data_IF_278197293745
#
_entry.id   IF_278197293745
#
_cell.length_a   1.000
_cell.length_b   1.000
_cell.length_c   1.000
_cell.angle_alpha   90.00
_cell.angle_beta   90.00
_cell.angle_gamma   90.00
#
_symmetry.space_group_name_H-M   'P 1'
#
loop_
_entity.id
_entity.type
_entity.pdbx_description
1 polymer ?
#
# COMPACT_ATOMS: atom_id res chain seq x y z
N UNK A 1 -4.01 12.79 35.52
CA UNK A 1 -4.48 12.99 33.99
C UNK A 1 -3.11 12.30 33.48
N UNK A 2 -2.92 11.35 32.91
CA UNK A 2 -1.66 10.38 31.32
C UNK A 2 -2.39 9.20 30.99
N UNK A 3 -2.94 10.18 29.70
CA UNK A 3 -3.63 9.14 29.10
C UNK A 3 -2.72 7.62 28.52
N UNK A 4 -3.69 6.55 27.99
CA UNK A 4 -3.33 5.25 28.27
C UNK A 4 -2.69 5.23 26.67
N UNK A 5 -1.06 4.94 27.19
CA UNK A 5 -0.27 4.42 25.77
C UNK A 5 0.08 3.45 25.53
N UNK A 6 -1.30 2.89 24.67
CA UNK A 6 -0.83 1.82 23.95
C UNK A 6 -1.27 1.75 22.88
N UNK A 7 -0.35 1.39 21.60
CA UNK A 7 -0.73 1.23 20.39
C UNK A 7 -1.21 -0.55 19.93
N UNK A 8 -2.11 -0.89 19.82
CA UNK A 8 -2.31 -1.98 19.26
C UNK A 8 -1.96 -2.49 17.32
N UNK A 9 -0.59 -3.01 17.43
CA UNK A 9 -0.14 -3.49 16.29
C UNK A 9 -0.39 -5.09 15.32
N UNK A 10 -0.94 -4.46 13.95
CA UNK A 10 -0.67 -6.26 13.61
C UNK A 10 0.46 -6.87 13.19
N UNK A 11 0.88 -7.97 12.89
CA UNK A 11 1.63 -8.72 13.04
C UNK A 11 3.46 -8.61 12.28
N UNK A 12 2.33 -7.80 10.81
CA UNK A 12 3.43 -7.76 10.30
C UNK A 12 3.64 -5.51 10.16
N UNK A 13 2.53 -5.02 9.95
CA UNK A 13 2.75 -3.54 10.40
C UNK A 13 3.63 -3.61 11.64
N UNK A 14 3.75 -3.93 12.34
CA UNK A 14 4.44 -4.39 13.55
C UNK A 14 5.70 -4.36 13.50
N UNK A 15 6.43 -5.66 12.50
CA UNK A 15 7.61 -5.47 12.03
C UNK A 15 8.67 -4.00 11.30
N UNK A 16 7.52 -3.34 10.41
CA UNK A 16 7.98 -2.27 9.43
C UNK A 16 8.18 -1.21 10.39
N UNK A 17 7.15 -1.40 11.07
CA UNK A 17 7.33 0.40 12.78
C UNK A 17 8.23 -0.23 13.67
N UNK A 18 8.43 -1.32 13.79
CA UNK A 18 9.46 -1.70 14.68
C UNK A 18 10.84 -1.77 13.85
N UNK A 19 10.99 -1.32 12.87
CA UNK A 19 12.19 -1.52 12.32
C UNK A 19 12.18 0.19 11.98
N UNK A 20 11.31 0.86 11.64
CA UNK A 20 11.51 2.54 11.65
C UNK A 20 12.09 3.14 13.35
N UNK A 21 10.80 2.13 13.97
CA UNK A 21 11.16 3.48 15.50
C UNK A 21 12.58 2.74 16.00
N UNK A 22 13.03 1.68 15.86
CA UNK A 22 14.82 1.07 16.32
C UNK A 22 15.50 2.26 15.55
N UNK A 23 15.28 2.47 14.29
CA UNK A 23 16.18 3.21 13.60
C UNK A 23 16.06 4.80 14.19
N UNK A 24 14.60 5.37 14.33
CA UNK A 24 14.73 6.64 14.99
C UNK A 24 15.08 6.77 16.44
N UNK A 25 15.98 5.52 16.87
CA UNK A 25 16.12 5.52 18.44
C UNK A 25 15.35 4.95 19.55
N UNK A 26 14.36 4.77 19.17
CA UNK A 26 13.15 4.20 20.20
C UNK A 26 13.36 2.69 20.93
N UNK A 27 13.39 2.48 21.89
CA UNK A 27 12.92 0.82 22.31
C UNK A 27 11.77 0.64 22.14
N UNK A 28 12.09 -1.02 21.70
CA UNK A 28 10.24 -1.30 21.02
C UNK A 28 10.43 -2.66 21.82
N UNK A 29 9.63 -2.55 22.64
CA UNK A 29 9.64 -4.11 23.67
C UNK A 29 8.48 -5.11 22.82
N UNK A 30 8.76 -6.50 22.54
CA UNK A 30 7.58 -7.37 22.37
C UNK A 30 6.57 -7.50 23.33
N UNK A 31 5.18 -7.16 22.30
CA UNK A 31 4.31 -7.55 22.97
C UNK A 31 4.12 -8.88 23.88
N UNK A 32 3.57 -9.55 25.37
CA UNK A 32 3.87 -10.84 25.87
C UNK A 32 3.15 -11.67 25.42
N UNK A 33 3.16 -12.85 25.92
CA UNK A 33 2.71 -14.39 24.86
C UNK A 33 0.96 -13.90 25.71
N UNK A 34 0.85 -13.21 26.87
CA UNK A 34 -0.79 -13.31 27.18
C UNK A 34 -1.58 -12.17 26.16
N UNK A 35 -0.76 -11.54 26.12
CA UNK A 35 -1.77 -9.85 25.26
C UNK A 35 -2.12 -10.79 23.86
N UNK A 36 -1.19 -11.69 23.12
CA UNK A 36 -1.18 -12.23 21.63
C UNK A 36 -2.14 -13.07 21.90
N UNK A 37 -2.62 -14.00 22.88
CA UNK A 37 -3.13 -15.01 22.93
C UNK A 37 -5.06 -14.49 22.94
N UNK A 38 -4.93 -13.04 23.19
CA UNK A 38 -6.08 -12.28 22.79
C UNK A 38 -7.08 -12.23 21.53
N UNK A 39 -6.45 -12.78 20.69
CA UNK A 39 -6.28 -12.24 18.98
C UNK A 39 -7.02 -12.85 18.11
N UNK A 40 -8.34 -13.80 18.81
CA UNK A 40 -9.30 -14.38 17.31
C UNK A 40 -10.37 -13.24 16.65
N UNK A 41 -10.13 -12.34 16.05
CA UNK A 41 -11.56 -12.05 15.57
C UNK A 41 -11.30 -10.63 14.53
N UNK A 42 -10.10 -10.57 13.73
CA UNK A 42 -10.08 -9.88 12.84
C UNK A 42 -9.99 -10.36 11.29
N UNK A 43 -10.94 -10.19 10.40
CA UNK A 43 -11.17 -10.80 9.27
C UNK A 43 -10.76 -9.90 8.36
N UNK A 44 -10.16 -11.20 7.58
CA UNK A 44 -9.22 -10.58 6.34
C UNK A 44 -7.71 -10.15 5.86
N UNK A 45 -7.33 -11.11 6.30
CA UNK A 45 -5.81 -11.42 5.82
C UNK A 45 -5.70 -12.64 4.89
N UNK A 46 -5.41 -12.26 3.23
CA UNK A 46 -5.50 -13.19 2.40
C UNK A 46 -4.16 -13.58 2.39
N UNK A 47 -3.68 -14.55 3.27
CA UNK A 47 -2.48 -15.31 3.48
C UNK A 47 -2.82 -15.94 2.35
N UNK A 48 -1.28 -15.97 0.83
CA UNK A 48 -1.48 -17.51 0.45
C UNK A 48 -0.69 -18.52 1.30
N UNK A 49 -1.26 -19.03 1.23
CA UNK A 49 -0.16 -20.62 1.70
C UNK A 49 1.30 -21.20 1.19
N UNK A 50 1.51 -19.83 0.28
CA UNK A 50 2.44 -20.44 -0.91
C UNK A 50 3.96 -20.29 0.06
N UNK A 51 4.84 -21.21 0.38
CA UNK A 51 6.22 -21.27 0.69
C UNK A 51 6.63 -20.14 0.12
N UNK A 52 7.61 -19.34 0.48
CA UNK A 52 8.39 -18.20 -0.38
C UNK A 52 9.71 -19.25 -0.76
N UNK A 53 9.81 -18.45 -2.14
CA UNK A 53 10.68 -19.25 -3.22
C UNK A 53 11.83 -17.98 -2.80
N UNK A 54 13.44 -18.35 -2.99
CA UNK A 54 14.38 -17.69 -2.84
C UNK A 54 14.35 -16.66 -3.90
N UNK A 55 13.50 -16.95 -5.52
CA UNK A 55 13.46 -15.98 -6.47
C UNK A 55 12.20 -15.55 -7.06
N UNK A 56 11.50 -15.53 -5.65
CA UNK A 56 10.17 -14.93 -6.03
C UNK A 56 10.35 -13.23 -4.98
N UNK A 57 9.57 -12.64 -5.22
CA UNK A 57 9.29 -11.03 -4.92
C UNK A 57 7.86 -11.57 -3.98
N UNK A 58 7.32 -10.51 -3.19
CA UNK A 58 6.08 -10.55 -2.49
C UNK A 58 5.78 -9.28 -2.01
N UNK A 59 4.26 -8.53 -2.62
CA UNK A 59 3.63 -7.68 -2.10
C UNK A 59 3.08 -7.84 -1.03
N UNK A 60 3.08 -7.33 0.24
CA UNK A 60 2.40 -7.10 1.13
C UNK A 60 1.45 -5.69 0.83
N UNK A 61 0.48 -6.42 1.22
CA UNK A 61 -0.66 -5.60 1.66
C UNK A 61 -0.79 -5.05 3.07
N UNK A 62 -1.58 -4.05 3.78
CA UNK A 62 -1.59 -3.73 5.04
C UNK A 62 -2.60 -2.64 4.98
N UNK A 63 -3.73 -2.32 5.67
CA UNK A 63 -4.91 -1.70 6.23
C UNK A 63 -5.66 -1.63 7.41
N UNK A 64 -4.36 -1.42 8.69
CA UNK A 64 -4.80 -1.31 10.02
C UNK A 64 -6.23 -0.22 10.04
N UNK A 65 -7.21 -0.46 11.09
CA UNK A 65 -7.91 0.74 11.25
C UNK A 65 -7.77 1.78 12.25
N UNK A 66 -7.44 2.67 12.59
CA UNK A 66 -7.24 3.66 13.55
C UNK A 66 -8.85 4.29 14.23
N UNK A 67 -9.25 4.29 15.04
CA UNK A 67 -10.55 5.27 15.20
C UNK A 67 -11.69 5.22 14.40
N UNK A 68 -11.50 4.26 13.85
CA UNK A 68 -13.30 4.20 12.90
C UNK A 68 -12.67 4.52 11.53
N UNK A 69 -11.18 5.24 11.32
CA UNK A 69 -10.37 5.67 9.88
C UNK A 69 -9.99 4.45 9.34
N UNK A 70 -9.85 3.59 8.31
CA UNK A 70 -9.03 2.94 7.92
C UNK A 70 -7.66 3.61 7.17
N UNK A 71 -6.55 2.57 7.22
CA UNK A 71 -5.04 2.81 5.71
C UNK A 71 -5.01 2.12 5.37
N UNK A 72 -4.67 2.48 3.90
CA UNK A 72 -4.34 1.41 3.13
C UNK A 72 -2.55 1.81 2.41
N UNK A 73 -1.46 0.30 2.54
CA UNK A 73 -0.33 0.68 1.92
C UNK A 73 -0.15 -1.04 1.38
N UNK A 74 0.59 -0.74 0.47
CA UNK A 74 1.08 -1.93 -0.40
C UNK A 74 2.62 -1.44 -0.69
N UNK A 75 3.54 -3.13 -0.64
CA UNK A 75 4.68 -2.72 -0.89
C UNK A 75 5.11 -4.18 -1.33
N UNK A 76 6.03 -3.65 -2.42
CA UNK A 76 6.98 -5.31 -2.98
C UNK A 76 8.26 -5.23 -2.33
N UNK A 77 8.25 -6.68 -1.57
CA UNK A 77 9.99 -6.65 -0.85
C UNK A 77 10.47 -7.65 -1.82
N UNK A 78 11.95 -7.33 -1.50
CA UNK A 78 12.93 -8.44 -2.03
C UNK A 78 13.50 -9.19 -0.75
N UNK A 79 13.39 -11.13 -0.31
CA UNK A 79 14.10 -11.31 0.57
C UNK A 79 15.36 -11.05 0.23
N UNK A 80 16.07 -10.93 1.72
CA UNK A 80 17.53 -10.77 1.76
C UNK A 80 18.34 -12.22 0.83
N UNK A 81 18.81 -11.81 0.06
CA UNK A 81 19.63 -12.60 -0.67
C UNK A 81 18.75 -13.15 -1.47
N UNK A 82 17.63 -12.77 -2.41
CA UNK A 82 16.68 -13.00 -3.23
C UNK A 82 17.49 -12.65 -4.66
N UNK A 83 17.53 -13.16 -5.48
CA UNK A 83 17.74 -13.15 -7.02
C UNK A 83 16.36 -13.26 -7.78
N UNK A 84 15.59 -11.91 -8.14
CA UNK A 84 14.79 -11.79 -9.00
C UNK A 84 15.46 -11.75 -10.32
N UNK A 85 14.65 -11.96 -11.41
CA UNK A 85 15.25 -11.90 -12.98
C UNK A 85 14.81 -9.89 -13.13
N UNK A 86 15.88 -9.83 -14.11
CA UNK A 86 15.56 -8.05 -14.84
C UNK A 86 14.21 -7.70 -15.08
N UNK A 87 13.59 -8.72 -15.36
CA UNK A 87 12.12 -8.45 -15.33
C UNK A 87 11.15 -7.83 -14.65
N UNK A 88 11.50 -8.82 -13.43
CA UNK A 88 10.92 -8.22 -11.66
C UNK A 88 11.28 -6.98 -11.43
N UNK A 89 12.78 -6.66 -11.85
CA UNK A 89 13.06 -5.04 -11.48
C UNK A 89 12.74 -3.96 -12.02
N UNK A 90 12.73 -4.49 -13.41
CA UNK A 90 12.38 -3.24 -14.47
C UNK A 90 10.54 -3.02 -14.06
N UNK A 91 9.56 -4.46 -13.78
CA UNK A 91 8.06 -4.21 -13.52
C UNK A 91 8.03 -3.41 -11.97
N UNK A 92 9.12 -3.68 -11.04
CA UNK A 92 9.26 -2.85 -9.79
C UNK A 92 9.82 -1.22 -10.07
N UNK A 93 10.44 -1.26 -11.18
CA UNK A 93 10.84 0.31 -11.46
C UNK A 93 10.05 1.21 -12.12
N UNK A 94 9.01 0.17 -12.84
CA UNK A 94 8.11 0.15 -13.94
C UNK A 94 6.46 1.07 -12.70
N UNK A 95 6.21 0.28 -11.63
CA UNK A 95 5.27 1.12 -10.98
C UNK A 95 5.59 2.09 -9.85
N UNK A 96 7.33 2.00 -9.26
CA UNK A 96 7.69 3.14 -8.67
C UNK A 96 7.30 4.33 -9.54
N UNK A 97 8.22 4.76 -10.91
CA UNK A 97 7.75 5.45 -11.96
C UNK A 97 6.20 5.98 -11.43
N UNK A 98 5.83 5.53 -12.32
CA UNK A 98 3.84 5.51 -12.07
C UNK A 98 3.89 5.63 -11.01
N UNK A 99 3.82 5.30 -9.83
CA UNK A 99 3.54 5.81 -8.57
C UNK A 99 4.20 7.31 -8.36
N UNK A 100 4.89 7.28 -8.71
CA UNK A 100 5.90 8.81 -8.47
C UNK A 100 5.17 9.92 -9.65
N UNK A 101 4.53 9.61 -11.17
CA UNK A 101 3.83 10.23 -11.96
C UNK A 101 2.49 10.54 -11.49
N UNK A 102 1.79 9.31 -10.51
CA UNK A 102 0.68 10.16 -10.25
C UNK A 102 0.80 10.41 -8.78
N UNK A 103 1.33 10.46 -8.25
CA UNK A 103 1.86 11.57 -7.21
C UNK A 103 1.96 13.24 -7.00
N UNK A 104 2.69 13.32 -8.43
CA UNK A 104 2.83 14.97 -9.45
C UNK A 104 1.59 15.68 -9.82
N UNK A 105 0.45 14.39 -10.08
CA UNK A 105 -0.89 15.14 -10.05
C UNK A 105 -1.84 14.76 -9.69
N UNK A 106 -1.61 14.38 -8.44
CA UNK A 106 -2.63 14.34 -6.85
C UNK A 106 -3.19 15.93 -6.71
N UNK A 107 -3.66 17.08 -7.37
CA UNK A 107 -3.85 17.88 -6.50
C UNK A 107 -5.32 18.18 -6.68
N UNK A 108 -5.90 19.29 -5.72
CA UNK A 108 -6.94 20.03 -6.24
C UNK A 108 -7.17 20.24 -7.33
N UNK A 109 -8.33 20.77 -8.31
CA UNK A 109 -8.82 20.82 -9.59
C UNK A 109 -8.35 19.78 -10.90
N UNK A 110 -7.66 18.52 -10.38
CA UNK A 110 -7.33 17.97 -11.57
C UNK A 110 -8.66 17.03 -11.34
N UNK A 111 -8.45 16.28 -12.68
CA UNK A 111 -9.44 15.26 -12.62
C UNK A 111 -9.64 14.02 -12.23
N UNK A 112 -9.98 13.12 -11.84
CA UNK A 112 -9.47 11.54 -11.50
C UNK A 112 -8.92 10.95 -12.66
N UNK A 113 -9.71 10.98 -13.79
CA UNK A 113 -9.46 10.54 -15.41
C UNK A 113 -7.79 11.03 -15.51
N UNK A 114 -7.66 12.33 -15.42
CA UNK A 114 -6.56 13.47 -15.67
C UNK A 114 -5.34 12.43 -14.74
N UNK A 115 -5.35 11.99 -13.69
CA UNK A 115 -4.64 11.42 -12.73
C UNK A 115 -4.43 10.16 -13.31
N UNK A 116 -4.95 9.27 -13.41
CA UNK A 116 -5.19 7.97 -14.04
C UNK A 116 -4.34 8.17 -14.70
N UNK A 117 -4.53 8.75 -16.27
CA UNK A 117 -3.66 8.84 -17.18
C UNK A 117 -2.20 8.76 -16.96
N UNK A 118 -1.91 9.60 -16.53
CA UNK A 118 0.09 9.53 -16.10
C UNK A 118 0.26 8.67 -15.48
N UNK A 119 -0.52 7.42 -14.71
CA UNK A 119 -0.15 6.58 -14.05
C UNK A 119 0.06 5.60 -15.49
N UNK A 120 -0.15 5.69 -16.27
CA UNK A 120 -0.52 4.50 -17.36
C UNK A 120 0.80 4.81 -18.19
N UNK A 121 0.97 5.73 -18.19
CA UNK A 121 2.10 6.67 -19.25
C UNK A 121 3.19 5.44 -18.82
N UNK A 122 4.07 5.63 -17.60
CA UNK A 122 5.17 4.73 -17.98
C UNK A 122 5.24 3.04 -17.88
N UNK A 123 3.61 2.85 -17.71
CA UNK A 123 4.11 1.58 -17.93
C UNK A 123 3.44 1.06 -19.06
N UNK A 124 2.85 1.99 -20.01
CA UNK A 124 2.37 1.70 -21.08
C UNK A 124 4.01 1.69 -22.32
N UNK A 125 4.52 2.50 -21.35
CA UNK A 125 6.01 2.79 -22.32
C UNK A 125 6.95 2.10 -21.73
N UNK A 126 6.55 1.20 -20.63
CA UNK A 126 7.37 -0.12 -20.34
C UNK A 126 6.90 -0.95 -21.23
N UNK A 127 5.67 -1.23 -21.95
CA UNK A 127 5.17 -2.41 -22.53
C UNK A 127 4.19 -3.18 -22.01
N UNK A 128 3.92 -2.56 -20.99
CA UNK A 128 3.01 -4.10 -19.48
C UNK A 128 1.54 -3.07 -19.67
N UNK A 129 1.35 -2.04 -20.38
CA UNK A 129 -0.14 -1.74 -20.08
C UNK A 129 -0.92 -3.01 -19.94
N UNK A 130 -0.95 -4.11 -20.89
CA UNK A 130 -2.10 -5.35 -20.98
C UNK A 130 -1.98 -5.62 -19.77
N UNK A 131 -1.14 -5.50 -18.63
CA UNK A 131 -1.08 -6.41 -17.57
C UNK A 131 -1.32 -5.25 -15.86
N UNK A 132 -1.85 -3.76 -16.62
CA UNK A 132 -2.55 -3.06 -15.57
C UNK A 132 -3.89 -3.23 -16.02
N UNK A 133 -4.25 -3.61 -15.15
CA UNK A 133 -6.22 -4.34 -14.99
C UNK A 133 -6.74 -3.91 -14.01
N UNK A 134 -6.20 -2.91 -13.38
CA UNK A 134 -7.30 -2.79 -11.69
C UNK A 134 -7.38 -1.02 -11.86
N UNK A 135 -8.33 -0.36 -10.97
CA UNK A 135 -8.73 1.05 -10.95
C UNK A 135 -7.53 1.09 -10.14
N UNK A 136 -6.86 2.22 -10.44
CA UNK A 136 -5.28 2.88 -9.91
C UNK A 136 -5.17 2.91 -8.19
N UNK A 137 -6.66 3.51 -7.69
CA UNK A 137 -6.67 4.52 -6.77
C UNK A 137 -8.28 4.32 -6.10
N UNK A 138 -8.42 4.09 -5.12
CA UNK A 138 -9.67 4.70 -4.57
C UNK A 138 -9.25 5.56 -3.33
N UNK A 139 -10.59 6.07 -3.22
CA UNK A 139 -10.71 7.17 -1.34
C UNK A 139 -10.65 6.21 -0.56
N UNK A 140 -10.26 7.11 0.61
CA UNK A 140 -10.17 6.38 1.77
C UNK A 140 -10.63 7.52 3.41
N UNK A 141 -11.30 6.75 4.09
CA UNK A 141 -11.57 7.29 4.87
C UNK A 141 -11.99 6.02 6.20
N UNK A 142 -13.17 6.44 6.18
CA UNK A 142 -14.36 5.33 7.60
C UNK A 142 -14.44 4.13 6.90
N UNK A 143 -14.48 3.82 5.51
CA UNK A 143 -14.59 2.96 5.04
C UNK A 143 -12.90 2.70 3.95
N UNK A 144 -12.45 1.25 3.63
CA UNK A 144 -10.98 1.30 3.28
C UNK A 144 -11.27 1.14 1.39
N UNK A 145 -13.11 1.12 0.96
CA UNK A 145 -12.81 1.77 0.13
C UNK A 145 -13.98 2.63 -0.41
N UNK A 146 -13.39 4.04 -0.78
CA UNK A 146 -14.89 4.98 -0.50
C UNK A 146 -14.51 5.66 -1.83
N UNK A 147 -15.49 6.82 -2.07
CA UNK A 147 -15.40 7.27 -3.19
C UNK A 147 -14.33 8.54 -2.65
N UNK A 148 -13.80 9.20 -3.71
CA UNK A 148 -13.39 8.73 -5.01
C UNK A 148 -12.75 7.48 -5.66
N UNK A 149 -13.16 7.32 -6.82
CA UNK A 149 -12.21 6.15 -7.51
C UNK A 149 -11.35 6.98 -8.53
N UNK A 150 -10.48 6.92 -9.05
CA UNK A 150 -9.41 7.26 -10.00
C UNK A 150 -9.13 6.59 -11.04
N UNK A 151 -10.42 6.63 -11.80
CA UNK A 151 -9.98 5.65 -13.13
C UNK A 151 -10.60 7.07 -14.36
N UNK A 152 -9.80 6.44 -15.91
CA UNK A 152 -9.88 7.02 -17.16
C UNK A 152 -11.45 7.60 -17.18
N UNK A 153 -12.76 7.09 -17.00
CA UNK A 153 -13.71 7.59 -17.08
C UNK A 153 -14.34 8.43 -15.92
N UNK A 154 -14.41 8.46 -14.75
CA UNK A 154 -14.69 9.76 -13.58
C UNK A 154 -13.80 10.99 -13.93
N UNK A 155 -14.42 11.80 -14.57
CA UNK A 155 -13.95 13.19 -14.51
C UNK A 155 -14.30 14.41 -13.54
N UNK A 156 -14.48 13.89 -12.19
CA UNK A 156 -14.92 14.43 -11.45
C UNK A 156 -13.49 15.17 -10.72
N UNK A 157 -13.58 16.49 -10.20
CA UNK A 157 -12.09 17.25 -9.98
C UNK A 157 -11.45 16.65 -8.11
N UNK A 158 -10.89 16.46 -8.23
CA UNK A 158 -9.60 16.00 -6.74
C UNK A 158 -10.24 17.87 -6.11
N UNK A 159 -10.32 17.28 -4.54
CA UNK A 159 -10.87 18.56 -3.53
C UNK A 159 -9.78 18.34 -2.27
N UNK A 160 -9.37 19.28 -2.21
CA UNK A 160 -8.55 19.39 -0.71
C UNK A 160 -9.17 19.07 0.43
N UNK A 161 -8.23 18.21 1.16
CA UNK A 161 -9.26 17.58 2.09
C UNK A 161 -9.73 16.20 1.66
N UNK A 162 -9.76 15.88 0.09
CA UNK A 162 -10.10 14.26 -0.13
C UNK A 162 -8.61 13.43 0.27
N UNK A 163 -9.05 12.21 0.65
CA UNK A 163 -7.74 11.27 0.83
C UNK A 163 -7.98 10.24 -0.11
N UNK A 164 -7.27 9.53 -0.93
CA UNK A 164 -7.20 8.75 -1.97
C UNK A 164 -5.73 7.89 -2.07
N UNK A 165 -5.88 6.51 -2.25
CA UNK A 165 -4.42 5.67 -2.31
C UNK A 165 -3.60 6.05 -3.66
N UNK A 166 -2.81 5.64 -3.79
CA UNK A 166 -1.42 5.95 -4.94
C UNK A 166 -0.52 4.43 -5.23
N UNK A 167 -1.63 3.40 -6.11
CA UNK A 167 -1.10 1.49 -5.52
C UNK A 167 -0.70 1.45 -7.16
N UNK A 168 -0.14 1.78 -8.13
CA UNK A 168 0.14 1.38 -9.65
C UNK A 168 0.91 0.04 -9.16
N UNK A 169 -0.28 -1.10 -9.89
CA UNK A 169 0.59 -2.60 -9.94
C UNK A 169 0.21 -2.86 -11.72
N UNK A 170 1.25 -3.89 -11.30
CA UNK A 170 0.72 -5.04 -12.88
C UNK A 170 0.78 -6.69 -12.32
N UNK A 171 -0.08 -7.25 -12.79
CA UNK A 171 -0.38 -8.29 -12.19
C UNK A 171 -0.02 -9.35 -13.34
#
# INVERSE_FOLDING_TARGET
MAGLGKVMLDEHARLMIVAGLRAAGFEVVPMSAGIQALRPRIPTVVNSAKRWRPASSCSLISGPTLRGYGSDAARTILPDRASVGEEIMDIGRTAHMAQEAGLSRMRAKETCADVDAVFRVPIEDAGYGAFYTHQLCHGLGVDIHEHLYLDGANKEKLKLGEFATNEPGMA
#
